data_IF_130723027602
#
_entry.id   IF_130723027602
#
_cell.length_a   1.000
_cell.length_b   1.000
_cell.length_c   1.000
_cell.angle_alpha   90.00
_cell.angle_beta   90.00
_cell.angle_gamma   90.00
#
_symmetry.space_group_name_H-M   'P 1'
#
loop_
_entity.id
_entity.type
_entity.pdbx_description
1 polymer ?
#
# COMPACT_ATOMS: atom_id res chain seq x y z
N UNK A 1 14.03 -12.46 -111.04
CA UNK A 1 14.50 -11.22 -110.52
C UNK A 1 13.51 -10.67 -110.20
N UNK A 2 11.93 -10.04 -110.92
CA UNK A 2 10.70 -9.83 -110.66
C UNK A 2 10.14 -10.14 -108.78
N UNK A 3 9.70 -11.34 -109.15
CA UNK A 3 9.01 -11.67 -107.47
C UNK A 3 9.79 -11.51 -106.55
N UNK A 4 11.49 -11.39 -106.42
CA UNK A 4 12.01 -11.33 -104.74
C UNK A 4 12.12 -9.65 -105.13
N UNK A 5 11.82 -8.78 -105.87
CA UNK A 5 12.03 -7.55 -106.11
C UNK A 5 10.23 -7.14 -105.41
N UNK A 6 9.06 -7.94 -105.54
CA UNK A 6 8.36 -7.14 -105.39
C UNK A 6 7.93 -7.65 -103.63
N UNK A 7 8.51 -9.17 -103.39
CA UNK A 7 8.52 -9.27 -101.83
C UNK A 7 9.13 -8.84 -101.21
N UNK A 8 10.37 -8.25 -101.90
CA UNK A 8 10.96 -6.56 -101.23
C UNK A 8 10.50 -5.66 -100.99
N UNK A 9 10.04 -5.29 -101.71
CA UNK A 9 9.00 -3.85 -102.00
C UNK A 9 7.51 -4.21 -100.69
N UNK A 10 6.79 -5.10 -100.46
CA UNK A 10 6.13 -5.85 -99.80
C UNK A 10 6.39 -5.37 -98.36
N UNK A 11 7.57 -6.07 -97.79
CA UNK A 11 8.37 -6.18 -97.13
C UNK A 11 8.50 -4.53 -96.34
N UNK A 12 9.15 -3.69 -97.61
CA UNK A 12 9.82 -2.32 -97.04
C UNK A 12 8.19 -1.60 -96.96
N UNK A 13 7.24 -1.88 -97.70
CA UNK A 13 5.81 -1.28 -97.51
C UNK A 13 5.41 -1.83 -95.51
N UNK A 14 5.76 -3.07 -95.06
CA UNK A 14 5.21 -3.66 -93.78
C UNK A 14 6.08 -3.10 -93.04
N UNK A 15 7.10 -2.39 -93.38
CA UNK A 15 8.38 -1.90 -92.26
C UNK A 15 7.81 -0.68 -91.72
N UNK A 16 7.38 0.33 -93.00
CA UNK A 16 6.61 1.95 -93.15
C UNK A 16 5.76 1.79 -92.20
N UNK A 17 4.70 1.19 -92.49
CA UNK A 17 3.16 0.65 -91.75
C UNK A 17 3.90 0.99 -90.11
N UNK A 18 4.66 -0.20 -89.77
CA UNK A 18 5.13 -0.57 -88.62
C UNK A 18 5.55 0.27 -88.01
N UNK A 19 7.07 1.20 -88.77
CA UNK A 19 7.44 2.70 -88.10
C UNK A 19 6.16 3.67 -88.19
N UNK A 20 5.17 4.24 -88.80
CA UNK A 20 4.13 4.90 -88.36
C UNK A 20 3.16 3.93 -87.22
N UNK A 21 2.92 3.20 -87.25
CA UNK A 21 2.32 2.30 -86.59
C UNK A 21 3.20 2.37 -85.25
N UNK A 22 4.65 2.13 -84.85
CA UNK A 22 5.02 2.26 -83.76
C UNK A 22 5.53 3.79 -83.14
N UNK A 23 5.52 4.63 -84.33
CA UNK A 23 5.69 6.09 -84.02
C UNK A 23 4.52 6.49 -83.35
N UNK A 24 3.36 6.50 -83.94
CA UNK A 24 1.90 6.66 -83.08
C UNK A 24 1.93 6.01 -81.91
N UNK A 25 2.19 4.96 -81.75
CA UNK A 25 2.12 4.23 -80.19
C UNK A 25 3.14 5.01 -79.25
N UNK A 26 4.29 5.43 -79.80
CA UNK A 26 5.20 6.26 -78.90
C UNK A 26 4.41 7.71 -78.76
N UNK A 27 3.81 7.99 -79.22
CA UNK A 27 3.15 9.33 -78.75
C UNK A 27 1.95 9.25 -78.06
N UNK A 28 0.81 7.85 -78.27
CA UNK A 28 0.23 7.65 -77.07
C UNK A 28 0.42 7.55 -75.69
N UNK A 29 1.87 6.91 -75.55
CA UNK A 29 2.44 6.35 -74.57
C UNK A 29 3.05 7.80 -73.77
N UNK A 30 3.61 8.87 -74.24
CA UNK A 30 4.27 9.87 -74.29
C UNK A 30 2.64 10.78 -73.70
N UNK A 31 2.13 10.86 -74.37
CA UNK A 31 0.75 11.43 -73.80
C UNK A 31 0.01 10.92 -72.87
N UNK A 32 0.18 9.71 -72.81
CA UNK A 32 -0.53 8.92 -71.08
C UNK A 32 0.30 8.93 -70.22
N UNK A 33 1.98 9.26 -70.24
CA UNK A 33 2.19 9.54 -69.53
C UNK A 33 2.36 11.30 -68.87
N UNK A 34 2.13 12.32 -69.93
CA UNK A 34 2.00 13.78 -69.41
C UNK A 34 0.34 13.61 -68.73
N UNK A 35 -0.27 12.91 -69.73
CA UNK A 35 -2.23 12.49 -68.66
C UNK A 35 -1.76 12.23 -66.84
N UNK A 36 -1.06 10.69 -66.73
CA UNK A 36 -0.84 10.13 -66.02
C UNK A 36 -0.05 10.47 -64.74
N UNK A 37 0.67 11.05 -65.25
CA UNK A 37 1.72 12.16 -64.41
C UNK A 37 1.00 12.75 -63.43
N UNK A 38 1.22 12.09 -62.07
CA UNK A 38 0.76 13.33 -60.78
C UNK A 38 1.16 14.64 -60.88
N UNK A 39 -0.33 15.21 -61.54
CA UNK A 39 0.06 17.26 -61.57
C UNK A 39 0.58 17.08 -59.93
N UNK A 40 1.25 17.78 -59.75
CA UNK A 40 2.05 18.29 -58.44
C UNK A 40 1.80 16.63 -57.34
N UNK A 41 3.11 16.96 -56.33
CA UNK A 41 2.70 16.21 -54.85
C UNK A 41 1.27 16.98 -54.39
N UNK A 42 0.85 16.10 -54.12
CA UNK A 42 -0.55 16.81 -52.68
C UNK A 42 0.60 17.41 -51.81
N UNK A 43 0.67 18.75 -51.57
CA UNK A 43 1.07 19.52 -50.42
C UNK A 43 0.09 19.13 -48.92
N UNK A 44 0.80 18.15 -48.43
CA UNK A 44 0.43 17.44 -47.43
C UNK A 44 1.13 18.80 -45.90
N UNK A 45 1.37 19.87 -46.28
CA UNK A 45 2.35 20.95 -45.42
C UNK A 45 1.34 20.95 -44.52
N UNK A 46 -0.05 21.04 -44.85
CA UNK A 46 -1.29 21.81 -44.00
C UNK A 46 -1.64 20.82 -43.22
N UNK A 47 -2.03 19.57 -42.93
CA UNK A 47 -1.96 19.00 -42.32
C UNK A 47 -0.97 18.04 -41.47
N UNK A 48 0.38 18.71 -41.63
CA UNK A 48 1.56 18.70 -40.54
C UNK A 48 1.39 19.96 -39.49
N UNK A 49 1.03 20.62 -40.01
CA UNK A 49 1.06 22.17 -39.13
C UNK A 49 -0.11 22.12 -38.17
N UNK A 50 -1.15 21.04 -38.42
CA UNK A 50 -2.73 21.05 -37.65
C UNK A 50 -2.44 19.80 -36.91
N UNK A 51 -1.37 18.64 -37.29
CA UNK A 51 -0.66 17.67 -35.84
C UNK A 51 0.10 18.18 -35.12
N UNK A 52 0.94 19.11 -35.54
CA UNK A 52 1.74 19.89 -34.49
C UNK A 52 0.83 20.51 -33.24
N UNK A 53 0.07 21.37 -33.85
CA UNK A 53 -0.73 22.22 -32.67
C UNK A 53 -1.84 21.01 -32.21
N UNK A 54 -2.06 19.99 -32.59
CA UNK A 54 -2.44 18.67 -31.85
C UNK A 54 -1.92 18.32 -30.77
N UNK A 55 -0.31 18.01 -31.14
CA UNK A 55 0.59 17.47 -30.31
C UNK A 55 0.67 18.48 -29.45
N UNK A 56 0.56 19.60 -29.66
CA UNK A 56 1.21 20.58 -28.49
C UNK A 56 0.29 21.22 -27.44
N UNK A 57 -1.17 20.43 -28.12
CA UNK A 57 -2.27 20.44 -26.90
C UNK A 57 -2.31 19.68 -26.33
N UNK A 58 -2.22 18.50 -26.59
CA UNK A 58 -2.25 17.21 -26.10
C UNK A 58 -1.01 17.43 -24.80
N UNK A 59 0.04 17.82 -25.40
CA UNK A 59 0.98 18.22 -24.49
C UNK A 59 0.73 19.04 -23.54
N UNK A 60 0.07 20.54 -23.38
CA UNK A 60 -0.24 21.63 -22.85
C UNK A 60 -1.20 21.15 -21.56
N UNK A 61 -2.44 20.28 -22.52
CA UNK A 61 -3.22 19.76 -21.24
C UNK A 61 -2.71 18.28 -20.26
N UNK A 62 -1.71 17.53 -20.95
CA UNK A 62 -1.51 16.77 -19.79
C UNK A 62 -0.07 17.42 -18.65
N UNK A 63 0.09 18.33 -19.13
CA UNK A 63 1.12 19.30 -18.34
C UNK A 63 0.03 20.03 -17.10
N UNK A 64 -0.83 20.43 -17.63
CA UNK A 64 -1.70 21.10 -16.79
C UNK A 64 -3.06 20.26 -15.71
N UNK A 65 -2.71 18.80 -16.40
CA UNK A 65 -3.74 17.68 -15.77
C UNK A 65 -2.36 17.21 -14.44
N UNK A 66 -1.20 17.17 -15.01
CA UNK A 66 -0.12 16.81 -13.82
C UNK A 66 -0.20 17.67 -12.66
N UNK A 67 -0.11 19.21 -13.04
CA UNK A 67 -0.16 20.89 -12.04
C UNK A 67 -1.60 20.33 -11.58
N UNK A 68 -2.86 19.90 -11.91
CA UNK A 68 -3.55 19.92 -10.87
C UNK A 68 -4.05 19.02 -9.44
N UNK A 69 -3.36 17.20 -10.15
CA UNK A 69 -2.76 16.51 -9.70
C UNK A 69 -2.02 16.88 -8.62
N UNK A 70 -0.85 17.11 -8.66
CA UNK A 70 0.07 17.88 -7.65
C UNK A 70 -0.52 19.00 -6.71
N UNK A 71 -1.88 19.95 -7.55
CA UNK A 71 -2.21 20.81 -5.98
C UNK A 71 -3.23 20.03 -5.53
N UNK A 72 -3.89 19.21 -6.09
CA UNK A 72 -4.76 18.01 -5.10
C UNK A 72 -4.09 17.38 -4.11
N UNK A 73 -3.26 16.88 -4.70
CA UNK A 73 -2.45 16.26 -3.25
C UNK A 73 -1.21 16.95 -2.17
N UNK A 74 -1.16 17.79 -2.40
CA UNK A 74 -0.79 19.02 -1.66
C UNK A 74 -1.91 19.58 -0.96
N UNK A 75 -2.96 20.13 -1.41
CA UNK A 75 -4.27 19.90 -0.43
C UNK A 75 -4.91 18.83 0.15
N UNK A 76 -4.22 17.97 -0.17
CA UNK A 76 -4.98 16.84 0.48
C UNK A 76 -3.98 16.71 1.65
N UNK A 77 -2.75 16.61 1.77
CA UNK A 77 -1.50 16.75 2.77
C UNK A 77 -1.80 17.67 3.55
N UNK A 78 -2.07 18.92 3.23
CA UNK A 78 -2.21 19.92 3.95
C UNK A 78 -3.27 19.99 5.34
N UNK A 79 -4.88 19.18 4.12
CA UNK A 79 -5.97 18.90 5.10
C UNK A 79 -5.81 18.07 5.75
N UNK A 80 -4.40 17.69 5.73
CA UNK A 80 -4.25 15.87 6.52
C UNK A 80 -3.65 16.56 7.90
N UNK A 81 -2.34 17.24 7.39
CA UNK A 81 -1.89 18.07 8.55
C UNK A 81 -2.78 18.67 9.58
N UNK A 82 -3.68 19.55 9.32
CA UNK A 82 -4.52 20.40 9.92
C UNK A 82 -5.50 19.41 10.38
N UNK A 83 -6.16 18.20 9.95
CA UNK A 83 -6.88 17.31 10.69
C UNK A 83 -5.70 16.83 11.97
N UNK A 84 -4.44 16.38 11.73
CA UNK A 84 -3.69 15.73 13.17
C UNK A 84 -3.36 16.94 14.19
N UNK A 85 -3.43 18.09 13.39
CA UNK A 85 -3.61 19.23 14.51
C UNK A 85 -4.16 19.50 14.95
N UNK A 86 -5.57 19.13 14.62
CA UNK A 86 -6.56 19.28 15.41
C UNK A 86 -7.00 18.51 16.34
N UNK A 87 -6.83 16.93 16.20
CA UNK A 87 -6.72 15.62 16.64
C UNK A 87 -5.90 15.88 17.65
N UNK A 88 -4.73 16.63 17.87
CA UNK A 88 -3.87 16.71 18.96
C UNK A 88 -4.48 18.02 20.08
N UNK A 89 -4.58 18.82 19.65
CA UNK A 89 -5.02 20.07 20.02
C UNK A 89 -6.22 19.48 21.29
N UNK A 90 -7.64 18.51 20.16
CA UNK A 90 -8.40 18.16 20.98
C UNK A 90 -8.38 17.29 22.10
N UNK A 91 -7.35 16.77 22.24
CA UNK A 91 -7.06 15.71 23.47
C UNK A 91 -6.23 16.72 24.49
N UNK A 92 -5.28 17.91 24.16
CA UNK A 92 -4.65 18.71 25.11
C UNK A 92 -5.66 19.38 25.54
N UNK A 93 -6.59 19.50 24.77
CA UNK A 93 -7.86 20.36 25.45
C UNK A 93 -8.80 19.92 26.39
N UNK A 94 -9.05 18.59 25.64
CA UNK A 94 -9.96 17.54 27.14
C UNK A 94 -8.88 17.39 28.18
N UNK A 95 -7.71 17.35 28.44
CA UNK A 95 -6.85 17.09 29.62
C UNK A 95 -7.18 18.41 30.60
N UNK A 96 -6.62 19.70 29.69
CA UNK A 96 -6.91 20.47 30.30
C UNK A 96 -8.12 20.79 30.86
N UNK A 97 -9.12 20.34 30.74
CA UNK A 97 -10.82 20.05 30.83
C UNK A 97 -11.36 19.19 32.17
N UNK A 98 -10.58 18.18 32.02
CA UNK A 98 -10.17 17.42 32.84
C UNK A 98 -9.87 17.53 34.35
N UNK A 99 -8.39 18.71 34.40
CA UNK A 99 -7.67 19.04 35.35
C UNK A 99 -8.74 20.45 35.81
N UNK A 100 -9.33 21.51 35.14
CA UNK A 100 -10.26 22.31 35.35
C UNK A 100 -11.37 21.58 36.86
N UNK A 101 -11.84 20.61 35.75
CA UNK A 101 -12.97 19.87 36.53
C UNK A 101 -12.54 18.93 37.93
N UNK A 102 -11.10 18.56 37.88
CA UNK A 102 -10.91 18.54 39.11
C UNK A 102 -10.60 19.34 40.15
N UNK A 103 -9.85 20.41 39.92
CA UNK A 103 -9.70 21.64 40.34
C UNK A 103 -10.75 22.48 40.99
N UNK A 104 -11.76 22.19 40.30
CA UNK A 104 -13.54 23.02 40.71
C UNK A 104 -13.91 22.03 41.90
N UNK A 105 -13.52 20.25 41.95
CA UNK A 105 -13.93 19.67 43.27
C UNK A 105 -13.27 20.52 44.20
N UNK A 106 -11.68 19.90 44.03
CA UNK A 106 -10.74 20.14 45.01
C UNK A 106 -11.45 22.00 45.88
N UNK A 107 -11.48 22.12 44.97
CA UNK A 107 -12.09 24.28 45.69
C UNK A 107 -13.69 23.70 46.27
N UNK A 108 -14.03 23.04 45.90
CA UNK A 108 -15.47 22.93 46.81
C UNK A 108 -15.04 21.98 47.50
N UNK A 109 -14.59 20.52 47.58
CA UNK A 109 -14.04 20.51 48.85
C UNK A 109 -13.39 21.28 49.75
N UNK A 110 -12.24 21.85 50.01
CA UNK A 110 -11.90 23.27 50.44
C UNK A 110 -12.65 23.79 50.90
N UNK A 111 -14.02 24.44 50.16
CA UNK A 111 -15.03 25.09 50.83
C UNK A 111 -16.45 24.93 51.64
N UNK A 112 -16.42 23.08 51.59
CA UNK A 112 -16.89 22.22 52.23
C UNK A 112 -15.87 22.39 53.81
N UNK A 113 -14.55 22.25 54.11
CA UNK A 113 -14.10 22.17 54.93
C UNK A 113 -13.55 23.40 55.76
N UNK A 114 -13.28 24.39 54.77
CA UNK A 114 -13.81 25.93 55.42
C UNK A 114 -14.84 26.24 56.30
N UNK A 115 -15.89 25.41 55.88
CA UNK A 115 -17.33 26.12 56.30
C UNK A 115 -17.74 24.83 57.47
N UNK A 116 -17.18 24.33 57.14
CA UNK A 116 -17.07 22.70 58.89
C UNK A 116 -16.32 23.52 59.54
N UNK A 117 -14.64 23.93 59.53
CA UNK A 117 -14.24 24.93 60.66
C UNK A 117 -14.82 26.18 61.08
N UNK A 118 -15.28 26.75 60.15
CA UNK A 118 -15.84 27.77 61.19
C UNK A 118 -17.13 27.52 61.53
N UNK A 119 -17.81 26.43 61.63
CA UNK A 119 -18.72 25.71 62.39
C UNK A 119 -18.65 25.36 63.11
N UNK A 120 -17.32 24.80 63.62
CA UNK A 120 -16.61 24.12 64.59
C UNK A 120 -16.12 25.47 65.41
N UNK A 121 -15.34 26.35 64.91
CA UNK A 121 -14.98 27.53 65.60
C UNK A 121 -16.18 28.74 66.20
N UNK A 122 -17.37 29.13 65.45
CA UNK A 122 -18.28 29.18 66.27
C UNK A 122 -19.08 28.67 67.40
N UNK A 123 -19.20 27.48 67.28
CA UNK A 123 -19.86 26.44 68.34
C UNK A 123 -18.90 26.97 69.49
N UNK A 124 -17.29 26.55 69.32
CA UNK A 124 -16.15 26.93 70.92
C UNK A 124 -16.62 28.24 70.84
N UNK A 125 -17.04 29.09 70.34
CA UNK A 125 -17.09 30.66 70.87
C UNK A 125 -18.25 30.95 72.11
N UNK A 126 -19.13 30.35 71.10
CA UNK A 126 -20.54 30.29 71.67
C UNK A 126 -20.74 29.16 73.26
N UNK A 127 -19.78 28.27 73.06
CA UNK A 127 -19.41 27.52 74.72
C UNK A 127 -18.43 28.63 75.44
N UNK A 128 -17.49 29.01 75.33
CA UNK A 128 -16.77 29.87 75.48
C UNK A 128 -17.94 31.40 76.34
N UNK A 129 -18.93 31.78 75.53
CA UNK A 129 -19.43 33.01 76.16
C UNK A 129 -20.42 32.41 76.82
N UNK A 130 -20.56 30.89 76.79
CA UNK A 130 -21.57 30.24 77.84
C UNK A 130 -21.11 30.09 78.86
N UNK A 131 -20.15 29.43 79.09
CA UNK A 131 -18.82 29.34 80.41
C UNK A 131 -18.60 30.67 80.91
N UNK A 132 -18.37 31.87 80.54
CA UNK A 132 -17.96 32.72 81.21
C UNK A 132 -19.20 33.38 81.82
N UNK A 133 -20.12 33.38 80.93
CA UNK A 133 -21.91 34.11 81.59
C UNK A 133 -22.35 32.79 82.97
N UNK A 134 -21.86 31.64 82.91
CA UNK A 134 -22.30 31.10 84.00
C UNK A 134 -21.52 30.92 84.75
N UNK A 135 -20.17 31.20 84.81
CA UNK A 135 -19.03 32.25 85.74
C UNK A 135 -19.23 33.28 86.57
N UNK A 136 -20.00 33.93 85.58
CA UNK A 136 -20.37 35.27 85.91
C UNK A 136 -21.92 35.29 87.02
N UNK A 137 -22.80 34.95 86.49
CA UNK A 137 -23.94 34.22 87.30
C UNK A 137 -23.93 33.64 88.62
N UNK A 138 -22.84 32.52 88.79
CA UNK A 138 -22.55 31.95 89.45
C UNK A 138 -21.57 32.91 91.33
N UNK A 139 -20.57 33.83 90.12
CA UNK A 139 -20.30 34.69 91.04
C UNK A 139 -21.05 35.79 91.34
N UNK A 140 -21.86 36.02 90.65
CA UNK A 140 -23.01 37.04 91.52
C UNK A 140 -24.01 36.08 92.38
N UNK A 141 -23.90 35.37 92.14
CA UNK A 141 -24.94 34.31 93.27
C UNK A 141 -24.56 34.28 94.53
N UNK A 142 -22.57 33.47 94.08
CA UNK A 142 -21.66 34.17 95.85
C UNK A 142 -21.57 35.13 96.17
N UNK A 143 -21.59 36.09 95.33
CA UNK A 143 -21.77 37.17 96.30
C UNK A 143 -23.26 37.52 96.73
N UNK A 144 -24.12 37.46 96.54
CA UNK A 144 -25.55 37.54 97.28
C UNK A 144 -25.55 36.58 98.27
N UNK A 145 -25.05 35.62 98.06
CA UNK A 145 -24.84 34.69 99.06
C UNK A 145 -24.05 35.00 100.59
N UNK A 146 -22.89 36.31 100.41
CA UNK A 146 -21.83 36.91 100.74
C UNK A 146 -22.71 38.42 101.35
N UNK A 147 -23.67 38.60 100.48
CA UNK A 147 -24.00 40.46 101.25
C UNK A 147 -25.15 40.13 102.18
N UNK A 148 -25.17 39.27 102.57
CA UNK A 148 -27.04 39.03 103.61
C UNK A 148 -26.28 38.81 104.96
N UNK A 149 -26.29 39.60 105.72
CA UNK A 149 -26.45 39.02 107.23
C UNK A 149 -27.98 38.31 107.14
N UNK A 150 -28.60 38.06 106.95
CA UNK A 150 -29.51 37.55 107.08
C UNK A 150 -29.99 37.17 108.64
N UNK A 151 -30.18 37.85 109.44
CA UNK A 151 -30.82 37.84 110.70
C UNK A 151 -32.70 37.64 110.15
N UNK A 152 -32.85 36.10 109.73
CA UNK A 152 -34.14 35.92 110.35
C UNK A 152 -34.96 35.49 111.20
N UNK A 153 -35.57 37.04 112.26
CA UNK A 153 -36.50 36.55 113.36
C UNK A 153 -37.29 35.79 112.78
N UNK A 154 -37.58 34.21 113.63
CA UNK A 154 -38.43 33.60 113.74
C UNK A 154 -39.80 33.39 114.28
N UNK A 155 -40.80 34.00 113.94
CA UNK A 155 -42.19 34.28 114.51
C UNK A 155 -42.94 33.02 114.43
N UNK A 156 -42.93 31.91 115.05
CA UNK A 156 -43.49 30.87 115.19
C UNK A 156 -45.07 31.19 115.37
N UNK A 157 -45.82 31.48 114.36
CA UNK A 157 -47.40 30.96 113.44
C UNK A 157 -46.93 29.47 114.14
N UNK A 158 -48.75 29.16 114.38
CA UNK A 158 -48.84 27.78 115.09
C UNK A 158 -48.55 26.66 114.30
N UNK A 159 -48.63 25.61 114.86
CA UNK A 159 -47.24 24.38 113.84
C UNK A 159 -48.23 23.56 112.98
N UNK A 160 -47.67 23.92 111.52
CA UNK A 160 -47.93 23.12 110.49
C UNK A 160 -47.81 21.85 110.74
N UNK A 161 -48.29 20.61 110.11
CA UNK A 161 -48.35 19.55 110.84
C UNK A 161 -47.11 18.75 109.82
N UNK A 162 -45.29 18.93 110.60
CA UNK A 162 -44.25 18.75 110.31
C UNK A 162 -44.13 17.28 109.30
N UNK A 163 -45.17 16.09 109.59
CA UNK A 163 -45.43 14.85 108.96
C UNK A 163 -45.93 14.98 107.56
N UNK A 164 -46.76 15.94 107.55
CA UNK A 164 -47.06 16.18 106.31
C UNK A 164 -45.96 17.15 104.88
N UNK A 165 -45.61 17.61 105.33
CA UNK A 165 -44.26 18.58 105.03
C UNK A 165 -43.50 17.49 104.20
N UNK A 166 -42.86 16.43 105.29
CA UNK A 166 -41.51 15.66 105.41
C UNK A 166 -42.45 14.14 104.51
N UNK A 167 -43.28 14.52 103.88
CA UNK A 167 -44.10 13.48 103.47
C UNK A 167 -44.35 14.24 101.89
N UNK A 168 -44.44 15.76 101.49
CA UNK A 168 -44.80 15.59 100.25
C UNK A 168 -43.69 16.53 100.01
N UNK A 169 -41.87 16.36 100.70
CA UNK A 169 -41.04 16.52 100.06
C UNK A 169 -40.34 15.22 99.74
N UNK A 170 -41.02 13.91 100.43
CA UNK A 170 -40.40 12.68 100.38
C UNK A 170 -41.29 12.21 98.52
N UNK A 171 -42.76 13.12 98.42
CA UNK A 171 -43.21 12.79 96.95
C UNK A 171 -43.03 13.22 96.11
N UNK A 172 -42.27 14.57 96.24
CA UNK A 172 -41.49 15.26 95.31
C UNK A 172 -39.95 14.81 94.68
N UNK A 173 -39.34 13.93 95.72
CA UNK A 173 -38.13 13.34 95.71
C UNK A 173 -38.71 11.99 94.89
N UNK A 174 -39.90 11.40 95.53
CA UNK A 174 -40.05 10.13 94.15
C UNK A 174 -40.40 10.37 93.02
N UNK A 175 -41.21 11.73 92.78
CA UNK A 175 -41.53 12.35 91.71
C UNK A 175 -40.36 12.73 90.49
N UNK A 176 -39.58 13.43 90.86
CA UNK A 176 -37.98 13.65 90.23
C UNK A 176 -37.11 12.63 90.23
N UNK A 177 -37.00 11.46 90.84
CA UNK A 177 -36.79 10.10 90.40
C UNK A 177 -37.06 9.18 89.27
N UNK A 178 -38.57 9.21 89.63
CA UNK A 178 -39.13 8.34 88.44
C UNK A 178 -39.18 9.24 87.47
N UNK A 179 -39.23 10.82 87.51
CA UNK A 179 -39.06 11.76 85.85
C UNK A 179 -37.85 10.83 85.65
N UNK A 180 -36.34 10.99 86.56
CA UNK A 180 -35.21 10.96 85.66
C UNK A 180 -34.90 9.57 85.03
N UNK A 181 -35.68 8.75 85.92
CA UNK A 181 -35.63 7.36 85.32
C UNK A 181 -36.50 7.11 83.84
N UNK A 182 -37.49 7.86 83.81
CA UNK A 182 -38.01 7.94 82.32
C UNK A 182 -37.47 8.58 81.14
N UNK A 183 -36.33 10.03 81.86
CA UNK A 183 -35.77 10.52 80.36
C UNK A 183 -34.60 10.16 80.23
N UNK A 184 -34.21 9.25 81.10
CA UNK A 184 -32.90 8.37 81.31
C UNK A 184 -33.19 7.69 80.29
N UNK A 185 -34.78 6.64 80.04
CA UNK A 185 -34.61 5.35 79.41
C UNK A 185 -35.18 5.83 78.06
N UNK A 186 -35.65 6.99 78.19
CA UNK A 186 -36.17 7.74 76.91
C UNK A 186 -35.02 8.18 76.09
N UNK A 187 -34.11 8.58 77.04
CA UNK A 187 -32.92 8.79 75.89
C UNK A 187 -32.07 7.54 75.48
N UNK A 188 -31.94 6.47 76.44
CA UNK A 188 -31.35 5.59 75.89
C UNK A 188 -32.01 4.75 74.49
N UNK A 189 -33.67 4.92 75.09
CA UNK A 189 -33.81 4.43 73.51
C UNK A 189 -34.15 4.69 72.16
N UNK A 190 -33.64 6.85 72.50
CA UNK A 190 -33.51 7.29 71.25
C UNK A 190 -31.98 7.27 70.91
N UNK A 191 -31.24 6.78 71.86
CA UNK A 191 -29.67 6.47 70.96
C UNK A 191 -29.40 5.62 70.37
N UNK A 192 -30.21 4.16 71.26
CA UNK A 192 -30.37 2.62 70.36
C UNK A 192 -30.73 3.14 69.26
N UNK A 193 -31.81 3.63 68.66
CA UNK A 193 -32.69 3.68 67.96
C UNK A 193 -31.68 4.69 66.48
N UNK A 194 -30.64 5.61 66.97
CA UNK A 194 -30.13 6.54 66.41
C UNK A 194 -28.43 5.75 65.23
N UNK A 195 -27.74 4.92 66.38
CA UNK A 195 -27.31 3.93 66.63
C UNK A 195 -27.43 2.74 65.13
N UNK A 196 -28.74 2.17 66.01
CA UNK A 196 -29.09 1.10 64.93
C UNK A 196 -29.61 1.73 63.57
N UNK A 197 -30.38 2.93 63.42
CA UNK A 197 -30.52 3.78 61.89
C UNK A 197 -29.33 4.00 61.40
N UNK A 198 -28.22 4.13 62.02
CA UNK A 198 -26.45 4.41 61.56
C UNK A 198 -26.19 2.88 60.88
N UNK A 199 -25.86 2.25 61.77
CA UNK A 199 -26.09 0.62 61.29
C UNK A 199 -26.59 0.41 59.84
N UNK A 200 -27.94 0.22 59.93
CA UNK A 200 -28.67 0.20 58.95
C UNK A 200 -28.55 1.21 57.84
N UNK A 201 -28.13 2.02 57.50
CA UNK A 201 -27.69 3.12 56.48
C UNK A 201 -26.28 2.55 56.14
N UNK A 202 -25.37 2.88 57.22
CA UNK A 202 -23.99 1.90 57.36
C UNK A 202 -23.49 1.25 56.14
N UNK A 203 -24.69 -0.13 56.90
CA UNK A 203 -24.83 -1.07 56.01
C UNK A 203 -24.99 -1.27 54.89
N UNK A 204 -26.16 -0.31 54.61
CA UNK A 204 -26.69 -0.19 52.73
C UNK A 204 -25.55 0.07 52.12
N UNK A 205 -25.22 1.37 52.28
CA UNK A 205 -23.99 1.85 51.68
C UNK A 205 -22.45 0.99 51.58
N UNK A 206 -22.55 -0.30 52.40
CA UNK A 206 -21.34 -0.72 51.93
C UNK A 206 -21.73 -1.78 50.64
N UNK A 207 -23.17 -2.21 51.10
CA UNK A 207 -23.88 -2.88 50.10
C UNK A 207 -24.03 -2.57 48.82
N UNK A 208 -24.49 -1.57 48.30
CA UNK A 208 -24.25 -0.63 47.26
C UNK A 208 -22.84 -0.37 46.97
N UNK A 209 -21.87 -0.12 47.53
CA UNK A 209 -20.56 0.43 47.07
C UNK A 209 -19.85 -1.51 46.55
N UNK A 210 -20.34 -2.32 47.40
CA UNK A 210 -19.82 -3.71 47.12
C UNK A 210 -20.47 -3.96 45.83
N UNK A 211 -21.60 -3.63 45.66
CA UNK A 211 -22.20 -4.05 44.42
C UNK A 211 -21.08 -3.36 42.94
N UNK A 212 -21.36 -2.19 43.54
CA UNK A 212 -20.86 -1.27 42.30
C UNK A 212 -19.41 -1.87 41.66
N UNK A 213 -18.69 -2.27 43.10
CA UNK A 213 -16.89 -2.75 42.79
C UNK A 213 -17.14 -4.41 42.13
N UNK A 214 -18.35 -4.74 42.27
CA UNK A 214 -18.71 -6.48 41.61
C UNK A 214 -18.94 -5.93 40.00
N UNK A 215 -19.59 -4.46 39.74
CA UNK A 215 -20.24 -4.69 38.54
C UNK A 215 -19.15 -3.96 37.37
N UNK A 216 -18.30 -3.35 38.45
CA UNK A 216 -17.04 -2.98 37.47
C UNK A 216 -16.08 -3.55 37.54
N UNK A 217 -15.38 -4.26 38.28
CA UNK A 217 -14.76 -5.58 37.88
C UNK A 217 -15.47 -6.73 37.30
N UNK A 218 -16.68 -6.85 36.85
CA UNK A 218 -17.49 -7.38 35.53
C UNK A 218 -17.08 -7.07 34.46
N UNK A 219 -17.22 -5.62 34.61
CA UNK A 219 -17.24 -5.04 33.14
C UNK A 219 -15.51 -4.70 32.67
N UNK A 220 -14.37 -4.97 33.79
CA UNK A 220 -13.45 -4.58 33.61
C UNK A 220 -12.96 -6.11 32.50
N UNK A 221 -13.25 -7.01 33.03
CA UNK A 221 -13.00 -8.49 32.92
C UNK A 221 -13.50 -8.86 31.17
N UNK A 222 -14.59 -8.40 31.22
CA UNK A 222 -15.62 -8.57 29.58
C UNK A 222 -14.38 -7.29 28.50
N UNK A 223 -13.66 -6.39 29.18
CA UNK A 223 -13.25 -5.43 28.05
C UNK A 223 -11.70 -5.84 28.05
N UNK A 224 -11.35 -7.06 29.25
CA UNK A 224 -9.83 -7.39 28.68
C UNK A 224 -10.28 -8.47 27.92
N UNK A 225 -11.72 -9.07 27.80
CA UNK A 225 -12.20 -10.32 27.04
C UNK A 225 -12.04 -10.18 25.59
N UNK A 226 -12.76 -8.58 25.57
CA UNK A 226 -12.84 -8.31 24.29
C UNK A 226 -11.36 -7.58 23.59
N UNK A 227 -10.42 -6.71 24.38
CA UNK A 227 -9.53 -6.62 23.97
C UNK A 227 -8.52 -7.82 23.36
N UNK A 228 -8.72 -8.86 24.11
CA UNK A 228 -7.63 -9.95 23.31
C UNK A 228 -8.57 -11.14 22.62
N UNK A 229 -9.62 -10.46 21.97
CA UNK A 229 -10.50 -11.22 20.69
C UNK A 229 -10.03 -10.12 19.63
N UNK A 230 -9.77 -9.11 19.99
CA UNK A 230 -9.29 -7.90 18.90
C UNK A 230 -7.81 -8.43 18.51
N UNK A 231 -7.26 -8.40 19.79
CA UNK A 231 -5.97 -8.90 19.07
C UNK A 231 -5.79 -10.39 18.68
N UNK A 232 -6.75 -10.64 18.73
CA UNK A 232 -6.56 -12.13 18.14
C UNK A 232 -6.68 -12.37 16.67
N UNK A 233 -8.05 -11.31 16.65
CA UNK A 233 -8.94 -11.20 14.96
C UNK A 233 -7.36 -10.15 14.11
N UNK A 234 -6.81 -9.47 14.40
CA UNK A 234 -5.67 -8.32 14.05
C UNK A 234 -4.50 -9.17 13.95
N UNK A 235 -4.15 -10.55 14.71
CA UNK A 235 -2.93 -11.27 14.43
C UNK A 235 -3.41 -12.20 13.06
N UNK A 236 -4.72 -12.76 13.32
CA UNK A 236 -5.28 -13.71 11.85
C UNK A 236 -5.29 -12.91 10.80
N UNK A 237 -5.78 -11.32 11.19
CA UNK A 237 -5.89 -10.80 9.49
C UNK A 237 -3.97 -10.41 9.03
N UNK A 238 -3.03 -10.16 9.97
CA UNK A 238 -2.11 -9.84 9.49
C UNK A 238 -1.27 -11.03 9.09
N UNK A 239 -1.70 -12.30 9.50
CA UNK A 239 -1.17 -13.44 9.51
C UNK A 239 -1.43 -13.87 7.47
N UNK A 240 -3.14 -13.63 7.28
CA UNK A 240 -3.61 -13.57 6.39
C UNK A 240 -3.16 -13.09 5.06
N UNK A 241 -2.47 -11.32 5.77
CA UNK A 241 -1.91 -11.00 4.45
C UNK A 241 -0.60 -11.00 4.15
N UNK A 242 0.34 -11.49 5.00
CA UNK A 242 1.51 -12.19 4.86
C UNK A 242 1.63 -13.36 4.15
N UNK A 243 0.81 -14.43 4.11
CA UNK A 243 0.34 -16.00 3.32
C UNK A 243 0.08 -15.49 1.50
N UNK A 244 -0.79 -14.28 1.84
CA UNK A 244 -1.26 -13.63 0.73
C UNK A 244 -0.20 -13.20 -0.26
N UNK A 245 0.40 -11.84 0.59
CA UNK A 245 1.58 -11.35 -0.26
C UNK A 245 3.19 -12.47 -0.76
N UNK A 246 3.25 -13.50 0.29
CA UNK A 246 4.16 -14.33 0.04
C UNK A 246 4.07 -15.37 -1.28
N UNK A 247 2.64 -15.67 -1.43
CA UNK A 247 2.01 -16.32 -2.09
C UNK A 247 1.69 -15.62 -3.78
N UNK A 248 1.19 -14.66 -3.90
CA UNK A 248 1.55 -13.26 -5.06
C UNK A 248 3.10 -12.82 -4.84
N UNK A 249 4.29 -12.94 -4.25
CA UNK A 249 5.71 -12.86 -4.55
C UNK A 249 5.62 -14.01 -5.50
N UNK A 250 5.83 -15.32 -4.84
CA UNK A 250 5.88 -16.52 -5.99
C UNK A 250 5.35 -16.70 -6.73
N UNK A 251 4.42 -16.49 -7.21
CA UNK A 251 3.87 -16.05 -8.39
C UNK A 251 4.05 -15.20 -9.24
N UNK A 252 4.52 -14.15 -8.39
CA UNK A 252 5.37 -13.10 -9.43
C UNK A 252 6.53 -13.79 -9.83
N UNK A 253 7.96 -14.42 -9.52
CA UNK A 253 9.51 -14.62 -9.30
C UNK A 253 8.39 -15.73 -10.59
N UNK A 254 7.44 -16.99 -10.51
CA UNK A 254 7.40 -17.87 -11.21
C UNK A 254 7.56 -17.58 -12.48
N UNK A 255 6.06 -16.27 -13.04
CA UNK A 255 6.23 -15.47 -14.12
C UNK A 255 7.64 -15.02 -14.66
N UNK A 256 8.23 -14.07 -13.44
CA UNK A 256 9.45 -13.35 -14.40
C UNK A 256 10.53 -14.75 -14.52
N UNK A 257 10.37 -16.25 -14.01
CA UNK A 257 11.28 -16.98 -14.32
C UNK A 257 10.78 -17.29 -16.25
N UNK A 258 9.82 -17.33 -16.44
CA UNK A 258 9.08 -17.70 -17.59
C UNK A 258 9.39 -16.38 -18.92
N UNK A 259 9.42 -15.13 -18.10
CA UNK A 259 10.12 -14.26 -18.97
C UNK A 259 11.44 -14.64 -19.12
N UNK A 260 12.21 -14.71 -18.35
CA UNK A 260 13.44 -15.10 -18.57
C UNK A 260 13.80 -16.25 -19.35
N UNK A 261 13.24 -17.32 -19.55
CA UNK A 261 13.20 -18.32 -20.82
C UNK A 261 13.17 -17.54 -21.55
N UNK A 262 12.12 -17.29 -22.03
CA UNK A 262 11.74 -16.58 -23.19
C UNK A 262 12.47 -15.85 -23.88
N UNK A 263 12.72 -15.15 -22.98
CA UNK A 263 14.39 -13.76 -23.42
C UNK A 263 15.61 -14.88 -24.07
N UNK A 264 15.87 -15.70 -23.32
CA UNK A 264 17.10 -16.60 -23.24
C UNK A 264 16.83 -17.40 -24.26
N UNK A 265 15.89 -17.84 -24.97
CA UNK A 265 15.22 -18.58 -25.74
C UNK A 265 15.62 -17.64 -27.03
N UNK A 266 15.07 -16.23 -27.55
CA UNK A 266 15.06 -15.79 -28.20
C UNK A 266 16.33 -14.87 -28.87
N UNK A 267 16.71 -14.78 -27.44
CA UNK A 267 18.50 -14.47 -27.70
C UNK A 267 19.05 -15.68 -28.25
N UNK A 268 18.96 -17.00 -28.32
CA UNK A 268 19.67 -18.28 -28.43
C UNK A 268 19.53 -17.90 -30.29
N UNK A 269 18.23 -17.89 -30.76
CA UNK A 269 17.57 -17.94 -31.64
C UNK A 269 17.93 -16.40 -32.66
N UNK A 270 18.71 -15.59 -32.30
CA UNK A 270 18.72 -14.66 -32.48
C UNK A 270 20.12 -14.44 -32.92
N UNK A 271 21.08 -15.08 -32.19
CA UNK A 271 22.75 -15.33 -32.18
C UNK A 271 22.81 -16.27 -32.94
N UNK A 272 21.86 -17.48 -33.35
CA UNK A 272 21.67 -18.75 -34.56
C UNK A 272 21.69 -17.80 -35.66
N UNK A 273 20.54 -16.87 -35.96
CA UNK A 273 20.03 -16.21 -37.13
C UNK A 273 21.44 -15.40 -37.68
N UNK A 274 22.16 -14.89 -36.81
CA UNK A 274 23.08 -14.02 -36.95
C UNK A 274 24.58 -14.84 -37.53
N UNK A 275 24.69 -15.91 -37.03
CA UNK A 275 25.84 -17.09 -37.31
C UNK A 275 25.49 -17.30 -38.60
N UNK A 276 24.30 -18.05 -39.10
CA UNK A 276 24.34 -18.22 -39.95
C UNK A 276 24.18 -17.37 -41.35
N UNK A 277 23.37 -16.02 -40.99
CA UNK A 277 23.63 -15.31 -42.13
C UNK A 277 24.93 -15.18 -42.85
N UNK A 278 25.78 -14.77 -41.54
CA UNK A 278 27.66 -14.89 -41.92
C UNK A 278 27.97 -15.78 -42.39
N UNK A 279 27.45 -17.11 -42.20
CA UNK A 279 28.29 -18.02 -43.30
C UNK A 279 27.12 -17.57 -44.56
N UNK A 280 25.90 -17.41 -44.79
CA UNK A 280 25.34 -17.51 -45.43
C UNK A 280 25.95 -16.48 -46.59
N UNK A 281 26.47 -15.19 -46.13
CA UNK A 281 26.73 -14.23 -47.07
C UNK A 281 28.40 -14.74 -47.02
N UNK A 282 29.57 -15.45 -46.85
CA UNK A 282 31.09 -16.03 -47.23
C UNK A 282 30.39 -17.32 -48.24
N UNK A 283 29.49 -18.25 -48.06
CA UNK A 283 29.15 -18.97 -49.44
C UNK A 283 28.52 -18.27 -50.29
N UNK A 284 27.66 -17.30 -50.42
CA UNK A 284 27.39 -16.43 -51.62
C UNK A 284 28.77 -15.69 -52.31
N UNK A 285 29.77 -15.19 -51.47
CA UNK A 285 31.16 -14.78 -51.79
C UNK A 285 31.95 -15.70 -52.52
N UNK A 286 31.61 -17.29 -52.16
CA UNK A 286 32.58 -18.45 -52.82
C UNK A 286 32.21 -18.51 -53.87
N UNK A 287 30.57 -18.55 -53.88
CA UNK A 287 30.05 -18.57 -55.24
C UNK A 287 29.85 -17.79 -56.52
N UNK A 288 29.88 -16.57 -55.72
CA UNK A 288 30.12 -15.52 -56.75
C UNK A 288 32.06 -15.69 -57.83
N UNK A 289 33.38 -15.62 -56.89
CA UNK A 289 34.07 -16.28 -57.29
C UNK A 289 34.45 -17.16 -58.14
N UNK A 290 33.84 -18.45 -57.84
CA UNK A 290 33.35 -19.20 -58.77
C UNK A 290 32.53 -19.23 -60.07
N UNK A 291 31.58 -18.40 -59.93
CA UNK A 291 30.71 -17.89 -61.12
C UNK A 291 32.07 -16.99 -61.75
N UNK A 292 32.88 -15.71 -61.16
CA UNK A 292 33.82 -15.60 -62.09
C UNK A 292 34.64 -16.42 -62.69
N UNK A 293 35.00 -17.03 -62.29
CA UNK A 293 36.27 -18.47 -62.67
C UNK A 293 35.87 -19.41 -63.65
N UNK A 294 34.22 -19.69 -63.63
CA UNK A 294 33.53 -20.38 -64.75
C UNK A 294 34.02 -19.24 -66.40
N UNK A 295 33.45 -18.28 -66.32
CA UNK A 295 33.09 -17.28 -67.15
C UNK A 295 34.54 -17.16 -67.21
N UNK A 296 35.57 -16.84 -66.78
CA UNK A 296 37.13 -16.98 -67.37
C UNK A 296 37.19 -18.13 -68.21
N UNK A 297 36.91 -18.95 -67.79
CA UNK A 297 37.09 -20.59 -68.49
C UNK A 297 36.57 -20.58 -69.47
N UNK A 298 35.19 -19.98 -69.82
CA UNK A 298 34.36 -20.17 -70.86
C UNK A 298 35.06 -19.12 -72.22
N UNK A 299 35.55 -17.86 -71.22
CA UNK A 299 36.60 -17.04 -71.95
C UNK A 299 37.53 -17.79 -73.18
N UNK A 300 38.07 -18.42 -72.44
CA UNK A 300 39.36 -18.87 -72.59
C UNK A 300 39.02 -20.10 -73.70
N UNK A 301 38.32 -20.97 -73.37
CA UNK A 301 37.26 -21.75 -74.21
C UNK A 301 37.31 -21.77 -75.74
N UNK A 302 36.67 -19.88 -75.75
CA UNK A 302 35.73 -19.21 -77.44
C UNK A 302 36.69 -18.93 -77.75
N UNK A 303 38.02 -18.44 -77.71
CA UNK A 303 39.53 -18.19 -77.55
C UNK A 303 39.99 -18.81 -78.51
N UNK A 304 39.98 -20.34 -77.72
CA UNK A 304 40.70 -21.36 -78.55
C UNK A 304 40.01 -22.35 -79.44
N UNK A 305 38.83 -21.74 -79.42
CA UNK A 305 37.58 -22.17 -80.43
C UNK A 305 37.97 -21.45 -81.98
N UNK A 306 37.98 -19.97 -81.52
CA UNK A 306 38.40 -18.94 -83.39
C UNK A 306 39.58 -19.97 -83.62
N UNK A 307 40.53 -19.95 -82.91
CA UNK A 307 42.20 -20.41 -83.52
C UNK A 307 42.35 -21.73 -84.21
N UNK A 308 41.02 -22.72 -83.66
CA UNK A 308 41.13 -23.93 -84.07
C UNK A 308 39.95 -23.29 -85.79
N UNK A 309 39.37 -22.58 -85.54
CA UNK A 309 38.41 -22.10 -87.14
C UNK A 309 39.02 -21.46 -88.11
N UNK A 310 40.60 -20.61 -87.64
CA UNK A 310 40.99 -19.88 -89.19
C UNK A 310 42.23 -21.29 -89.47
N UNK A 311 42.68 -22.34 -88.64
CA UNK A 311 43.37 -23.71 -89.13
C UNK A 311 43.18 -24.60 -89.77
N UNK A 312 41.76 -24.38 -89.99
CA UNK A 312 41.06 -25.25 -91.11
C UNK A 312 41.11 -25.12 -92.51
N UNK A 313 42.40 -24.35 -92.96
CA UNK A 313 42.07 -23.68 -94.46
C UNK A 313 43.02 -24.29 -95.01
N UNK A 314 43.97 -25.09 -94.71
CA UNK A 314 45.33 -25.22 -95.18
C UNK A 314 45.90 -27.08 -95.18
N UNK A 315 45.24 -28.16 -95.74
CA UNK A 315 45.64 -29.46 -96.28
C UNK A 315 47.04 -29.43 -95.85
N UNK A 316 47.38 -30.38 -95.30
CA UNK A 316 47.35 -32.09 -96.28
C UNK A 316 48.16 -33.20 -95.45
N UNK A 317 47.61 -34.13 -95.11
CA UNK A 317 48.14 -35.82 -94.76
C UNK A 317 49.61 -35.90 -93.87
N UNK A 318 49.43 -37.31 -94.16
CA UNK A 318 49.42 -38.45 -92.96
C UNK A 318 50.30 -39.51 -92.33
N UNK A 319 50.19 -39.99 -91.06
CA UNK A 319 50.66 -41.24 -90.76
C UNK A 319 51.46 -41.96 -89.79
N UNK A 320 51.02 -43.21 -89.10
CA UNK A 320 51.51 -43.90 -88.73
C UNK A 320 52.39 -43.75 -86.83
N UNK A 321 52.51 -44.51 -86.04
CA UNK A 321 52.16 -45.90 -85.50
C UNK A 321 52.43 -46.11 -84.33
N UNK A 322 51.92 -46.61 -82.82
CA UNK A 322 52.68 -47.49 -81.85
C UNK A 322 51.74 -47.94 -80.48
N UNK A 323 50.96 -48.42 -80.02
CA UNK A 323 51.38 -49.74 -79.94
C UNK A 323 52.16 -49.43 -78.14
N UNK A 324 52.09 -49.60 -77.25
CA UNK A 324 51.15 -51.20 -76.63
C UNK A 324 50.75 -50.70 -75.27
N UNK A 325 49.79 -51.38 -74.42
CA UNK A 325 49.42 -52.15 -73.13
C UNK A 325 50.88 -52.57 -72.55
N UNK A 326 50.09 -52.38 -70.85
CA UNK A 326 50.57 -53.15 -69.88
C UNK A 326 49.99 -52.87 -68.40
N UNK A 327 49.63 -54.08 -67.71
CA UNK A 327 49.25 -54.24 -66.70
C UNK A 327 49.19 -53.91 -65.19
N UNK A 328 48.14 -53.53 -64.74
CA UNK A 328 48.46 -53.38 -63.20
C UNK A 328 49.11 -54.97 -62.81
N UNK A 329 49.52 -55.22 -60.94
CA UNK A 329 48.77 -54.60 -60.43
C UNK A 329 49.70 -54.02 -58.67
N UNK A 330 48.87 -53.74 -57.43
CA UNK A 330 49.02 -53.86 -56.20
C UNK A 330 50.54 -53.67 -55.30
N UNK A 331 49.93 -53.31 -54.40
CA UNK A 331 51.14 -52.78 -53.10
C UNK A 331 50.49 -51.88 -52.16
N UNK A 332 50.73 -52.19 -50.66
CA UNK A 332 49.64 -51.83 -49.56
C UNK A 332 51.03 -50.84 -48.85
N UNK A 333 50.03 -50.32 -47.87
CA UNK A 333 51.04 -49.84 -46.36
C UNK A 333 50.20 -48.72 -45.57
N UNK A 334 48.83 -49.14 -44.77
CA UNK A 334 48.98 -48.64 -43.59
C UNK A 334 49.25 -47.81 -42.76
N UNK A 335 48.07 -46.98 -42.04
CA UNK A 335 48.23 -46.05 -41.05
C UNK A 335 47.25 -45.13 -40.30
N UNK A 336 47.04 -46.13 -39.24
CA UNK A 336 45.83 -45.82 -38.34
C UNK A 336 45.46 -45.00 -37.46
N UNK A 337 44.61 -44.53 -36.51
CA UNK A 337 43.69 -43.99 -35.56
C UNK A 337 43.01 -43.46 -35.67
N UNK A 338 41.56 -43.68 -35.20
CA UNK A 338 40.89 -44.05 -33.76
C UNK A 338 40.63 -42.41 -33.38
N UNK A 339 39.61 -42.07 -32.79
CA UNK A 339 38.49 -42.72 -32.50
C UNK A 339 37.33 -41.10 -32.64
N UNK A 340 35.97 -41.34 -32.06
CA UNK A 340 35.43 -42.66 -31.76
C UNK A 340 33.36 -42.09 -31.51
N UNK A 341 32.57 -42.97 -32.20
CA UNK A 341 31.17 -42.70 -31.66
C UNK A 341 30.47 -42.93 -30.27
N UNK A 342 29.85 -41.91 -29.32
CA UNK A 342 28.88 -43.06 -28.73
C UNK A 342 27.60 -42.23 -28.50
N UNK A 343 26.69 -42.98 -28.40
CA UNK A 343 25.62 -42.94 -28.71
C UNK A 343 24.19 -42.74 -27.33
N UNK A 344 23.03 -41.73 -27.26
CA UNK A 344 22.10 -42.23 -26.45
C UNK A 344 21.44 -42.88 -25.46
N UNK A 345 20.98 -41.71 -24.68
CA UNK A 345 19.66 -42.19 -24.10
C UNK A 345 19.74 -42.10 -22.96
N UNK A 346 18.99 -41.75 -21.49
CA UNK A 346 18.23 -41.77 -20.65
C UNK A 346 17.37 -41.12 -20.09
N UNK A 347 15.58 -41.38 -20.40
CA UNK A 347 14.70 -40.94 -19.25
C UNK A 347 14.67 -40.57 -17.63
N UNK A 348 14.59 -39.69 -17.14
CA UNK A 348 13.67 -39.88 -16.06
C UNK A 348 12.87 -38.86 -15.57
N UNK A 349 11.55 -39.90 -15.60
CA UNK A 349 10.22 -38.76 -14.67
C UNK A 349 10.03 -39.37 -13.33
N UNK A 350 9.87 -37.97 -12.55
CA UNK A 350 9.07 -38.36 -11.52
C UNK A 350 7.98 -37.72 -11.25
N UNK A 351 6.83 -38.67 -10.98
CA UNK A 351 5.57 -38.55 -10.50
C UNK A 351 5.62 -38.31 -8.83
N UNK A 352 4.96 -37.05 -8.27
CA UNK A 352 4.46 -38.00 -6.68
C UNK A 352 2.90 -37.21 -6.73
N UNK A 353 1.90 -37.98 -6.52
CA UNK A 353 0.49 -37.89 -6.87
C UNK A 353 -0.07 -37.66 -5.40
N UNK A 354 -0.94 -37.01 -5.14
CA UNK A 354 -2.47 -37.09 -3.83
C UNK A 354 -2.02 -35.98 -2.90
N UNK A 355 -3.47 -35.29 -2.77
CA UNK A 355 -4.82 -36.01 -3.08
C UNK A 355 -5.71 -34.36 -2.45
N UNK A 356 -6.73 -34.53 -2.97
CA UNK A 356 -7.51 -33.57 -2.93
C UNK A 356 -8.51 -33.06 -2.04
N UNK A 357 -9.21 -31.85 -1.99
CA UNK A 357 -10.11 -31.41 -1.81
C UNK A 357 -10.96 -30.07 -2.27
N UNK A 358 -12.15 -30.25 -3.07
CA UNK A 358 -13.27 -29.16 -3.54
C UNK A 358 -13.31 -28.11 -3.01
N UNK A 359 -13.31 -26.67 -4.20
CA UNK A 359 -14.57 -26.16 -3.69
C UNK A 359 -14.95 -25.12 -4.71
N UNK A 360 -15.88 -24.82 -4.88
CA UNK A 360 -16.41 -24.16 -6.12
C UNK A 360 -16.72 -22.72 -5.83
N UNK A 361 -16.42 -21.55 -7.39
CA UNK A 361 -15.79 -20.18 -7.39
C UNK A 361 -16.05 -20.23 -8.23
N UNK A 362 -17.22 -19.00 -8.65
CA UNK A 362 -17.40 -18.54 -9.96
C UNK A 362 -16.58 -17.73 -10.52
N UNK A 363 -16.18 -17.71 -11.92
CA UNK A 363 -15.16 -17.17 -13.01
C UNK A 363 -16.09 -15.47 -12.80
N UNK A 364 -14.93 -14.70 -12.17
CA UNK A 364 -15.17 -13.24 -12.72
C UNK A 364 -14.21 -12.61 -13.27
N UNK A 365 -13.99 -12.10 -14.28
CA UNK A 365 -13.04 -12.16 -15.67
C UNK A 365 -12.34 -10.66 -14.72
N UNK A 366 -11.28 -10.41 -15.00
CA UNK A 366 -10.63 -9.46 -13.72
C UNK A 366 -10.47 -7.96 -14.94
N UNK A 367 -11.01 -7.36 -14.83
CA UNK A 367 -10.74 -5.63 -15.62
C UNK A 367 -8.89 -5.21 -15.69
N UNK A 368 -8.64 -5.28 -16.96
CA UNK A 368 -7.53 -4.12 -17.39
C UNK A 368 -6.88 -3.23 -16.17
N UNK A 369 -6.17 -3.33 -15.58
CA UNK A 369 -5.16 -2.72 -14.69
C UNK A 369 -3.99 -2.52 -15.83
N UNK A 370 -4.37 -1.13 -16.62
CA UNK A 370 -2.43 -0.56 -17.04
C UNK A 370 -1.70 0.17 -15.85
N UNK A 371 -0.37 -0.79 -15.82
CA UNK A 371 0.22 -0.51 -15.19
C UNK A 371 1.33 0.77 -15.84
N UNK A 372 1.36 2.48 -16.31
CA UNK A 372 2.05 2.93 -16.17
C UNK A 372 3.31 3.12 -15.41
N UNK A 373 4.35 3.44 -15.95
CA UNK A 373 5.61 3.03 -14.80
C UNK A 373 5.94 4.69 -14.53
N UNK A 374 6.86 5.37 -13.28
CA UNK A 374 6.76 6.23 -12.85
C UNK A 374 8.15 7.13 -12.98
N UNK A 375 7.92 8.11 -13.44
CA UNK A 375 9.22 8.90 -13.73
C UNK A 375 10.54 9.37 -13.39
N UNK A 376 10.14 8.53 -11.73
CA UNK A 376 11.42 8.83 -11.00
C UNK A 376 12.85 7.90 -10.82
N UNK A 377 12.43 7.09 -11.43
CA UNK A 377 13.57 6.02 -11.83
C UNK A 377 14.86 6.60 -12.81
N UNK A 378 14.25 7.72 -13.36
CA UNK A 378 14.86 8.52 -14.30
C UNK A 378 15.95 9.78 -13.96
N UNK A 379 15.38 10.27 -12.80
CA UNK A 379 16.48 11.59 -12.42
C UNK A 379 17.33 11.40 -11.38
N UNK A 380 17.62 9.81 -11.05
CA UNK A 380 18.73 9.40 -9.91
C UNK A 380 19.82 9.38 -10.96
N UNK A 381 19.80 8.66 -12.38
CA UNK A 381 20.49 8.18 -13.02
C UNK A 381 20.95 9.40 -13.93
N UNK A 382 20.73 10.94 -13.84
CA UNK A 382 21.46 11.53 -14.38
C UNK A 382 22.17 12.35 -13.19
N UNK A 383 21.79 12.13 -12.25
CA UNK A 383 22.43 13.31 -11.25
C UNK A 383 23.92 12.49 -10.80
N UNK A 384 23.92 11.31 -10.62
CA UNK A 384 25.52 10.60 -10.38
C UNK A 384 26.44 10.35 -11.51
N UNK A 385 26.06 10.79 -13.11
CA UNK A 385 26.79 11.13 -14.19
C UNK A 385 27.21 12.59 -14.25
N UNK A 386 26.88 13.24 -13.97
CA UNK A 386 27.55 15.16 -13.71
C UNK A 386 28.44 15.06 -12.10
N UNK A 387 28.37 14.03 -10.94
CA UNK A 387 29.41 14.16 -10.27
C UNK A 387 30.34 13.56 -10.16
N UNK A 388 31.14 13.21 -11.23
CA UNK A 388 31.94 12.64 -11.76
C UNK A 388 33.28 13.47 -12.78
N UNK A 389 32.79 14.23 -13.18
CA UNK A 389 33.17 15.05 -13.95
C UNK A 389 33.94 16.39 -13.38
N UNK A 390 34.23 16.44 -12.43
CA UNK A 390 34.43 17.85 -11.48
C UNK A 390 35.63 17.20 -10.53
#
# INVERSE_FOLDING_TARGET
>A
MQNLNDRLASYLDKVRRLEEENAQLEHHIREWYSKQAPTASKDYSAYYQTIEQLQNQIISATVDNNKLLLDIDNSKMTADDFRMKYENELVIRQTVEADINGLRNLLDELTHTRTSLESELESLKEELIAIKRNHEEELRMLQSQTGGDVSVEVNAAPGEDLTKILNDLRNEYEQIIEKNRREVEQWYEVKIEEVNRQVTSSSQDIQTSTHQLTELRREMQNLEIELQAQLSTKNSLENSLAETESRYGCLLQQIQGQINSVEEELGSIRCEMESQNQEYKMLLGIKTRLEQEIAQYRSLLQEGQQDFSVCSRLHLFPSLKLLSLHRMPQGAIQGSVQGGRTSHSFSSTSYSHGQSVEKSGKKQLPKRILIYPSPTAFIFCTSLLLACQY
#
